data_IF_033940202940
#
_entry.id   IF_033940202940
#
_cell.length_a   1.000
_cell.length_b   1.000
_cell.length_c   1.000
_cell.angle_alpha   90.00
_cell.angle_beta   90.00
_cell.angle_gamma   90.00
#
_symmetry.space_group_name_H-M   'P 1'
#
loop_
_entity.id
_entity.type
_entity.pdbx_description
1 polymer ?
#
# COMPACT_ATOMS: atom_id res chain seq x y z
N UNK A 1 -11.12 19.57 1.57
CA UNK A 1 -10.35 19.28 0.74
C UNK A 1 -10.02 19.67 -1.33
N UNK A 2 -9.50 19.95 -1.69
CA UNK A 2 -9.34 19.73 -3.15
C UNK A 2 -8.60 18.51 -3.80
N UNK A 3 -9.11 17.82 -4.78
CA UNK A 3 -8.60 16.95 -5.19
C UNK A 3 -7.39 16.55 -5.13
N UNK A 4 -6.71 15.09 -4.87
CA UNK A 4 -5.25 15.37 -5.50
C UNK A 4 -4.28 15.71 -6.47
N UNK A 5 -3.43 16.55 -6.96
CA UNK A 5 -3.36 17.29 -8.54
C UNK A 5 -2.11 15.88 -8.93
N UNK A 6 -2.03 14.89 -8.72
CA UNK A 6 -1.18 13.77 -9.66
C UNK A 6 -1.98 12.85 -10.51
N UNK A 7 -1.14 12.14 -11.10
CA UNK A 7 -1.68 11.02 -11.43
C UNK A 7 -1.19 9.60 -10.70
N UNK A 8 0.28 9.66 -11.24
CA UNK A 8 1.23 8.34 -10.41
C UNK A 8 2.12 9.51 -9.28
N UNK A 9 2.02 9.38 -7.68
CA UNK A 9 2.47 10.01 -7.11
C UNK A 9 4.09 9.13 -6.25
N UNK A 10 4.85 9.52 -6.54
CA UNK A 10 6.09 8.93 -5.85
C UNK A 10 6.72 9.93 -4.37
N UNK A 11 7.53 8.95 -3.51
CA UNK A 11 8.38 9.45 -2.44
C UNK A 11 9.30 9.10 -3.16
N UNK A 12 10.33 10.13 -2.71
CA UNK A 12 11.91 9.39 -2.97
C UNK A 12 13.17 10.65 -2.72
N UNK A 13 14.44 10.03 -2.17
CA UNK A 13 15.48 11.03 -1.79
C UNK A 13 16.17 11.41 -2.98
N UNK A 14 16.20 12.83 -2.97
CA UNK A 14 17.40 13.54 -4.09
C UNK A 14 18.77 12.95 -4.33
N UNK A 15 19.54 13.24 -4.98
CA UNK A 15 21.55 12.94 -4.88
C UNK A 15 21.68 13.40 -3.14
N UNK A 16 20.66 14.73 -2.79
CA UNK A 16 21.54 15.07 -1.04
C UNK A 16 21.30 14.94 0.02
N UNK A 17 19.87 13.68 -0.54
CA UNK A 17 19.05 13.12 0.74
C UNK A 17 18.38 13.43 1.47
N UNK A 18 17.68 14.72 0.35
CA UNK A 18 16.47 14.85 0.65
C UNK A 18 15.16 14.48 0.18
N UNK A 19 14.09 14.71 0.79
CA UNK A 19 13.20 13.69 0.30
C UNK A 19 12.11 14.63 -0.24
N UNK A 20 11.60 14.25 -0.75
CA UNK A 20 10.72 14.45 -2.04
C UNK A 20 9.29 13.74 -2.63
N UNK A 21 8.41 14.53 -2.95
CA UNK A 21 7.35 14.06 -3.65
C UNK A 21 7.31 14.40 -5.21
N UNK A 22 6.83 13.31 -6.27
CA UNK A 22 7.01 13.43 -7.72
C UNK A 22 6.05 12.82 -8.13
N UNK A 23 5.59 13.35 -9.69
CA UNK A 23 5.56 12.47 -10.25
C UNK A 23 5.70 11.78 -11.51
N UNK A 24 5.80 10.59 -11.93
CA UNK A 24 6.10 9.54 -12.77
C UNK A 24 5.29 9.63 -14.50
N UNK A 25 6.01 10.46 -14.92
CA UNK A 25 4.50 10.30 -16.75
C UNK A 25 4.58 9.42 -17.24
N UNK A 26 5.34 8.01 -16.93
CA UNK A 26 5.51 7.00 -17.61
C UNK A 26 4.09 5.88 -17.38
N UNK A 27 3.84 5.32 -18.54
CA UNK A 27 2.86 4.02 -18.55
C UNK A 27 3.81 2.94 -17.79
N UNK A 28 5.27 2.67 -17.70
CA UNK A 28 5.94 1.14 -17.59
C UNK A 28 6.62 1.70 -16.37
N UNK A 29 6.41 1.25 -14.74
CA UNK A 29 7.05 1.56 -13.75
C UNK A 29 8.61 0.67 -13.52
N UNK A 30 8.81 0.11 -14.61
CA UNK A 30 10.31 -0.98 -14.53
C UNK A 30 11.38 -0.54 -14.19
N UNK A 31 11.62 0.89 -14.57
CA UNK A 31 12.49 1.44 -13.95
C UNK A 31 12.60 3.10 -13.59
N UNK A 32 11.74 2.91 -12.52
CA UNK A 32 11.40 4.51 -11.52
C UNK A 32 12.63 4.75 -10.75
N UNK A 33 13.36 4.15 -10.90
CA UNK A 33 15.00 4.53 -10.02
C UNK A 33 15.91 4.81 -11.53
N UNK A 34 16.32 6.21 -11.47
CA UNK A 34 16.85 6.95 -12.02
C UNK A 34 15.88 7.59 -13.63
N UNK A 35 14.79 7.75 -12.83
CA UNK A 35 14.04 8.42 -14.21
C UNK A 35 13.73 9.65 -14.30
N UNK A 36 13.53 10.47 -14.91
CA UNK A 36 13.26 12.07 -14.76
C UNK A 36 11.60 12.25 -14.09
N UNK A 37 11.40 12.63 -13.03
CA UNK A 37 10.28 12.89 -12.86
C UNK A 37 9.56 14.81 -12.59
N UNK A 38 8.28 14.94 -12.77
CA UNK A 38 7.88 16.13 -12.22
C UNK A 38 8.15 16.06 -10.53
N UNK A 39 9.25 16.74 -10.06
CA UNK A 39 8.91 17.04 -8.27
C UNK A 39 7.76 18.04 -8.16
N UNK A 40 7.12 17.28 -7.20
CA UNK A 40 5.93 18.20 -6.49
C UNK A 40 6.12 18.72 -5.08
N UNK A 41 7.70 18.73 -4.62
CA UNK A 41 7.67 18.92 -3.46
C UNK A 41 7.50 18.62 -2.11
N UNK A 42 7.61 18.35 -1.43
CA UNK A 42 7.98 18.24 0.34
C UNK A 42 6.60 17.85 1.36
N UNK A 43 5.84 17.93 1.15
CA UNK A 43 4.24 18.08 1.84
C UNK A 43 3.32 17.37 0.90
N UNK A 44 2.59 16.15 1.15
CA UNK A 44 1.57 15.34 0.35
C UNK A 44 0.32 16.16 -0.01
N UNK A 45 -0.15 17.06 1.22
CA UNK A 45 -1.20 18.18 0.43
C UNK A 45 -0.68 19.12 0.12
N UNK A 46 0.63 19.60 0.24
CA UNK A 46 1.13 21.09 -0.52
C UNK A 46 2.15 21.13 -1.33
N UNK A 47 1.72 20.18 -2.96
CA UNK A 47 2.45 19.54 -3.60
C UNK A 47 2.46 21.28 -4.83
N UNK A 48 4.11 21.33 -4.97
CA UNK A 48 4.81 21.68 -5.73
C UNK A 48 5.99 21.66 -6.65
N UNK A 49 5.96 22.29 -7.76
CA UNK A 49 7.23 21.85 -8.93
C UNK A 49 8.47 22.49 -8.93
N UNK A 50 9.73 21.02 -8.70
CA UNK A 50 10.71 21.25 -9.04
C UNK A 50 11.70 20.24 -8.41
N UNK A 51 12.34 19.64 -9.52
CA UNK A 51 14.17 18.87 -9.26
C UNK A 51 13.75 17.38 -9.95
N UNK A 52 14.73 16.12 -9.95
CA UNK A 52 15.08 15.02 -10.35
C UNK A 52 14.66 13.86 -8.76
N UNK A 53 14.90 12.89 -9.64
CA UNK A 53 15.02 11.36 -8.43
C UNK A 53 16.24 11.19 -8.29
N UNK A 54 16.24 10.25 -7.17
CA UNK A 54 17.59 9.33 -6.37
C UNK A 54 17.25 8.13 -5.86
N UNK A 55 16.61 7.70 -4.51
CA UNK A 55 16.16 6.73 -4.20
C UNK A 55 14.36 7.02 -4.49
N UNK A 56 13.92 5.66 -4.49
CA UNK A 56 12.58 5.70 -4.34
C UNK A 56 11.96 4.61 -2.90
N UNK A 57 11.26 5.64 -2.17
CA UNK A 57 10.84 4.87 -0.85
C UNK A 57 9.53 4.52 -0.97
N UNK A 58 8.77 4.13 0.14
CA UNK A 58 7.62 3.61 0.59
C UNK A 58 6.69 5.42 0.05
N UNK A 59 5.51 5.01 -1.04
CA UNK A 59 4.76 6.39 -0.81
C UNK A 59 4.50 7.22 -0.19
N UNK A 60 4.22 6.43 1.40
CA UNK A 60 3.67 7.16 2.20
C UNK A 60 5.09 7.44 3.61
N UNK A 61 5.22 8.46 4.28
CA UNK A 61 6.24 8.65 4.82
C UNK A 61 5.99 7.63 6.70
N UNK A 62 4.75 7.38 6.39
CA UNK A 62 3.99 6.93 7.48
C UNK A 62 2.49 6.04 8.06
N UNK A 63 2.21 5.48 8.28
CA UNK A 63 0.92 4.17 7.93
C UNK A 63 0.85 4.10 9.36
N UNK A 64 -0.31 4.74 10.23
CA UNK A 64 0.06 4.40 11.55
C UNK A 64 -0.77 3.04 11.94
N UNK A 65 -1.59 2.59 11.03
CA UNK A 65 -1.82 0.95 10.91
C UNK A 65 -2.71 0.39 9.98
N UNK A 66 -2.57 -0.38 9.54
CA UNK A 66 -2.80 -1.37 8.35
C UNK A 66 -3.95 -1.65 8.93
N UNK A 67 -5.41 -1.26 8.35
CA UNK A 67 -7.14 -2.46 8.03
C UNK A 67 -6.43 -3.66 6.95
N UNK A 68 -6.63 -4.72 7.26
CA UNK A 68 -6.36 -5.68 6.43
C UNK A 68 -7.86 -6.37 6.07
N UNK A 69 -8.25 -7.29 4.69
CA UNK A 69 -9.28 -7.71 5.10
C UNK A 69 -8.73 -9.56 4.28
N UNK A 70 -9.31 -10.39 4.89
CA UNK A 70 -8.12 -11.78 4.97
C UNK A 70 -9.88 -12.32 3.86
N UNK A 71 -9.40 -13.40 3.33
CA UNK A 71 -10.51 -14.04 2.21
C UNK A 71 -11.67 -13.60 1.41
N UNK A 72 -10.41 -12.02 0.85
CA UNK A 72 -11.53 -11.46 0.12
C UNK A 72 -11.29 -11.80 -1.57
N UNK A 73 -10.52 -12.82 -1.94
CA UNK A 73 -10.83 -13.69 -3.40
C UNK A 73 -11.32 -14.80 -3.61
N UNK A 74 -12.05 -14.97 -3.91
CA UNK A 74 -12.95 -16.12 -4.42
C UNK A 74 -11.69 -17.65 -5.08
N UNK A 75 -10.47 -16.77 -5.59
CA UNK A 75 -10.03 -17.97 -5.47
C UNK A 75 -9.27 -18.61 -4.40
N UNK A 76 -8.57 -17.49 -3.87
CA UNK A 76 -7.92 -17.77 -2.63
C UNK A 76 -8.57 -18.56 -2.01
N UNK A 77 -9.92 -18.51 -1.26
CA UNK A 77 -10.71 -19.07 -0.40
C UNK A 77 -10.95 -20.67 -0.89
N UNK A 78 -10.87 -21.09 -1.76
CA UNK A 78 -10.91 -22.00 -2.70
C UNK A 78 -9.40 -22.85 -2.46
N UNK A 79 -8.07 -22.51 -2.87
CA UNK A 79 -6.78 -22.97 -2.11
C UNK A 79 -7.00 -22.87 -1.40
N UNK A 80 -7.61 -22.21 -0.37
CA UNK A 80 -7.56 -22.40 1.00
C UNK A 80 -8.30 -23.35 1.67
N UNK A 81 -8.86 -24.25 1.15
CA UNK A 81 -9.86 -24.59 1.40
C UNK A 81 -11.06 -24.39 2.62
N UNK A 82 -10.83 -23.06 2.54
CA UNK A 82 -12.09 -22.16 3.53
C UNK A 82 -13.13 -22.18 2.70
N UNK A 83 -14.28 -21.69 4.15
CA UNK A 83 -15.59 -21.26 3.38
C UNK A 83 -15.39 -19.89 3.47
N UNK A 84 -16.32 -19.21 2.55
CA UNK A 84 -16.14 -18.20 1.92
C UNK A 84 -17.41 -17.04 3.14
N UNK A 85 -16.82 -15.99 3.67
CA UNK A 85 -17.43 -15.32 5.11
C UNK A 85 -18.30 -14.96 5.17
N UNK A 86 -19.38 -14.67 5.48
CA UNK A 86 -20.36 -14.10 5.54
C UNK A 86 -20.06 -12.64 5.79
N UNK A 87 -19.48 -12.28 6.83
CA UNK A 87 -19.09 -10.61 6.32
C UNK A 87 -17.20 -10.70 6.65
N UNK A 88 -16.54 -9.49 5.99
CA UNK A 88 -15.21 -9.47 5.76
C UNK A 88 -14.48 -9.68 7.05
N UNK A 89 -13.45 -10.54 7.11
CA UNK A 89 -12.80 -10.84 7.84
C UNK A 89 -11.72 -10.01 8.49
N UNK A 90 -11.87 -8.97 9.04
CA UNK A 90 -10.62 -7.78 9.90
C UNK A 90 -9.59 -8.10 10.13
N UNK A 91 -8.32 -7.58 10.21
CA UNK A 91 -7.39 -7.79 11.03
C UNK A 91 -6.14 -7.07 11.15
N UNK A 92 -5.60 -6.28 11.57
CA UNK A 92 -4.70 -4.92 11.58
C UNK A 92 -3.35 -5.18 12.00
N UNK A 93 -2.28 -4.52 11.02
CA UNK A 93 -0.74 -4.61 11.20
C UNK A 93 -0.52 -3.34 11.92
N UNK A 94 0.94 -3.43 12.08
CA UNK A 94 1.10 -2.11 13.81
C UNK A 94 2.20 -1.41 12.22
N UNK A 95 2.36 0.09 12.72
CA UNK A 95 3.10 0.80 11.76
C UNK A 95 4.84 0.26 11.56
N UNK A 96 4.84 -0.48 12.18
CA UNK A 96 6.71 -0.80 12.08
C UNK A 96 6.04 -2.33 10.93
N UNK A 97 4.97 -2.39 10.22
CA UNK A 97 5.04 -3.30 9.34
C UNK A 97 5.62 -2.34 8.51
N UNK A 98 5.20 -1.56 8.43
CA UNK A 98 5.40 -0.69 6.67
C UNK A 98 6.99 -0.83 6.30
N UNK A 99 7.04 -0.78 5.02
CA UNK A 99 8.42 -0.96 4.20
C UNK A 99 8.23 -0.40 3.05
N UNK A 100 9.37 -0.08 1.97
CA UNK A 100 9.13 0.47 0.69
C UNK A 100 9.65 -0.34 -0.58
N UNK A 101 8.75 -0.19 -1.33
CA UNK A 101 8.83 -1.14 -2.77
C UNK A 101 10.40 -1.96 -2.91
N UNK A 102 11.54 -1.62 -2.15
CA UNK A 102 12.47 -1.99 -2.53
C UNK A 102 13.45 -2.47 -1.31
N UNK A 103 12.89 -1.84 -0.22
CA UNK A 103 13.62 -2.46 0.79
C UNK A 103 13.63 -3.67 1.21
N UNK A 104 14.91 -4.26 1.81
CA UNK A 104 15.22 -5.47 2.22
C UNK A 104 14.28 -5.91 3.91
N UNK A 105 13.09 -6.82 3.58
CA UNK A 105 12.94 -7.42 4.72
C UNK A 105 13.60 -7.57 5.79
N UNK A 106 13.78 -7.45 6.56
CA UNK A 106 14.42 -8.82 7.29
C UNK A 106 13.20 -10.10 8.10
N UNK A 107 12.94 -10.89 7.58
CA UNK A 107 12.75 -12.73 7.89
C UNK A 107 13.28 -12.61 9.26
N UNK A 108 12.30 -12.10 10.45
CA UNK A 108 12.44 -13.03 11.58
C UNK A 108 12.71 -14.44 11.66
N UNK A 109 13.66 -15.40 12.64
CA UNK A 109 13.89 -16.72 12.58
C UNK A 109 12.37 -17.47 13.04
N UNK A 110 11.34 -16.74 13.60
CA UNK A 110 10.02 -17.08 13.80
C UNK A 110 9.02 -16.69 13.07
N UNK A 111 9.61 -16.79 11.98
CA UNK A 111 8.57 -16.28 10.80
C UNK A 111 9.10 -17.44 9.91
N UNK A 112 8.58 -18.71 9.84
CA UNK A 112 8.92 -19.86 9.25
C UNK A 112 7.34 -20.21 8.61
N UNK A 113 7.22 -20.39 7.22
CA UNK A 113 6.63 -21.05 6.28
C UNK A 113 5.91 -18.97 5.84
N UNK A 114 6.81 -18.38 5.64
CA UNK A 114 6.84 -16.90 5.04
C UNK A 114 6.05 -17.04 3.75
N UNK A 115 5.02 -16.61 3.18
CA UNK A 115 4.02 -16.71 2.21
C UNK A 115 4.01 -15.12 1.79
N UNK A 116 4.09 -14.89 0.49
CA UNK A 116 3.85 -13.34 -0.51
C UNK A 116 1.79 -13.12 -0.64
N UNK A 117 1.37 -12.50 -0.62
CA UNK A 117 0.18 -11.97 -1.05
C UNK A 117 -0.03 -10.91 -1.16
N UNK A 118 0.14 -10.45 -2.69
CA UNK A 118 -0.18 -9.28 -3.79
C UNK A 118 -1.48 -8.46 -3.90
N UNK A 119 -1.57 -7.53 -2.76
CA UNK A 119 -2.95 -7.03 -2.54
C UNK A 119 -3.29 -5.29 -3.32
N UNK A 120 -4.09 -5.07 -3.70
CA UNK A 120 -4.73 -3.78 -3.66
C UNK A 120 -4.56 -3.35 -2.19
N UNK A 121 -3.57 -1.93 -2.48
CA UNK A 121 -3.60 -1.11 -1.25
C UNK A 121 -4.91 0.07 -1.36
N UNK A 122 -5.86 0.68 -0.39
CA UNK A 122 -6.38 1.71 -0.67
C UNK A 122 -5.75 2.29 0.30
N UNK A 123 -5.38 3.81 -0.26
CA UNK A 123 -4.93 4.59 0.94
C UNK A 123 -6.08 6.03 1.40
N UNK A 124 -6.41 6.33 2.56
CA UNK A 124 -7.33 6.88 3.45
C UNK A 124 -6.76 8.46 3.32
N UNK A 125 -7.75 9.36 2.62
CA UNK A 125 -7.04 10.96 2.41
C UNK A 125 -7.70 11.90 3.07
N UNK A 126 -9.30 11.35 3.15
CA UNK A 126 -9.91 12.42 4.54
C UNK A 126 -10.56 11.29 5.19
N UNK A 127 -10.24 11.81 6.77
CA UNK A 127 -11.01 11.24 8.01
C UNK A 127 -12.72 10.80 7.39
N UNK A 128 -13.51 10.05 8.04
CA UNK A 128 -14.66 9.84 7.71
C UNK A 128 -15.27 8.77 8.71
N UNK A 129 -16.43 8.70 9.19
CA UNK A 129 -17.40 8.03 10.02
C UNK A 129 -18.49 7.16 9.55
N UNK A 130 -19.04 6.33 9.54
CA UNK A 130 -20.28 5.69 8.65
C UNK A 130 -20.53 6.16 7.33
N UNK A 131 -19.69 6.29 6.84
CA UNK A 131 -19.53 6.23 4.94
C UNK A 131 -20.65 5.39 4.59
N UNK A 132 -21.17 6.19 3.79
CA UNK A 132 -22.28 5.22 2.46
C UNK A 132 -21.49 4.75 1.32
N UNK A 133 -21.68 3.78 0.54
CA UNK A 133 -20.91 3.08 -0.19
C UNK A 133 -20.97 3.95 -1.97
N UNK A 134 -21.22 5.21 -1.66
CA UNK A 134 -21.31 5.73 -2.66
C UNK A 134 -20.58 7.10 -2.75
N UNK A 135 -19.94 7.43 -1.21
CA UNK A 135 -19.22 8.36 -0.93
C UNK A 135 -17.67 7.97 -0.47
N UNK A 136 -17.92 6.27 -0.90
CA UNK A 136 -16.38 5.58 -0.32
C UNK A 136 -14.87 7.03 -1.03
N UNK A 137 -15.58 6.66 -2.14
CA UNK A 137 -14.42 7.87 -3.32
C UNK A 137 -13.70 8.60 -2.73
N UNK A 138 -14.66 9.43 -2.24
CA UNK A 138 -14.46 10.93 -2.23
C UNK A 138 -13.41 10.61 -0.82
N UNK A 139 -13.19 9.52 -0.17
CA UNK A 139 -12.66 9.89 0.90
C UNK A 139 -10.94 9.28 0.81
N UNK A 140 -11.00 8.89 -0.82
CA UNK A 140 -9.37 8.42 -1.15
C UNK A 140 -8.59 9.05 -1.37
N UNK A 141 -7.13 9.17 -1.05
CA UNK A 141 -6.40 9.91 -1.50
C UNK A 141 -6.18 9.16 -2.74
N UNK A 142 -5.89 7.67 -2.93
CA UNK A 142 -5.56 7.17 -3.91
C UNK A 142 -5.52 5.04 -3.13
N UNK A 143 -4.71 4.92 -4.79
CA UNK A 143 -4.29 3.14 -4.76
C UNK A 143 -2.90 2.80 -4.42
N UNK A 144 -2.37 1.97 -4.23
CA UNK A 144 -0.74 1.64 -4.49
C UNK A 144 -1.17 -0.34 -4.10
N UNK A 145 -0.06 -0.61 -4.63
CA UNK A 145 0.13 -2.15 -4.67
C UNK A 145 1.16 -2.47 -3.22
N UNK A 146 0.45 -3.67 -2.66
CA UNK A 146 0.77 -4.04 -1.29
C UNK A 146 1.09 -5.47 -1.30
N UNK A 147 2.40 -5.56 -0.62
CA UNK A 147 2.47 -7.18 0.19
C UNK A 147 2.11 -7.33 1.39
N UNK A 148 0.99 -8.32 1.49
CA UNK A 148 0.86 -8.85 2.93
C UNK A 148 1.71 -10.19 3.55
N UNK A 149 2.58 -9.81 3.39
CA UNK A 149 3.31 -11.13 3.94
C UNK A 149 3.23 -11.62 5.40
N UNK A 150 3.11 -12.82 5.44
CA UNK A 150 2.45 -13.63 6.11
C UNK A 150 3.30 -15.16 6.89
N UNK A 151 3.37 -14.99 7.95
CA UNK A 151 3.84 -16.58 8.44
C UNK A 151 2.57 -17.65 8.18
N UNK A 152 2.20 -18.70 7.45
CA UNK A 152 1.85 -19.29 7.29
C UNK A 152 1.69 -20.77 8.85
N UNK A 153 2.91 -20.29 9.24
CA UNK A 153 2.89 -21.48 10.44
C UNK A 153 1.93 -20.76 11.85
N UNK A 154 2.28 -19.37 11.96
CA UNK A 154 1.42 -18.68 12.91
C UNK A 154 -0.03 -18.45 12.41
N UNK A 155 -0.35 -18.36 11.32
CA UNK A 155 -2.11 -17.81 10.88
C UNK A 155 -2.36 -19.43 11.10
N UNK A 156 -2.19 -20.66 11.11
CA UNK A 156 -2.98 -21.23 11.33
C UNK A 156 -3.92 -21.80 12.37
N UNK A 157 -5.29 -21.58 12.55
CA UNK A 157 -5.76 -21.67 14.08
C UNK A 157 -5.30 -22.39 15.46
N UNK A 158 -4.83 -23.82 14.90
CA UNK A 158 -4.26 -24.16 16.80
C UNK A 158 -3.10 -23.50 16.91
N UNK A 159 -2.53 -22.05 16.54
CA UNK A 159 -1.69 -21.31 16.76
C UNK A 159 -2.25 -19.93 16.62
N UNK A 160 -3.07 -19.57 16.20
CA UNK A 160 -3.36 -18.35 15.63
C UNK A 160 -4.54 -18.08 16.39
N UNK A 161 -5.63 -19.20 17.40
CA UNK A 161 -6.46 -18.89 17.88
C UNK A 161 -7.86 -18.27 16.94
N UNK A 162 -7.29 -18.26 15.42
CA UNK A 162 -8.31 -17.31 14.50
C UNK A 162 -7.95 -15.62 14.81
N UNK A 163 -6.69 -15.54 15.52
CA UNK A 163 -6.20 -14.19 15.20
C UNK A 163 -5.29 -14.17 14.04
N UNK A 164 -5.40 -12.96 13.29
CA UNK A 164 -4.05 -13.07 12.23
C UNK A 164 -3.09 -11.85 12.27
N UNK A 165 -3.42 -10.96 12.59
CA UNK A 165 -2.25 -9.92 13.74
C UNK A 165 -1.07 -10.22 13.92
N UNK A 166 -0.68 -11.45 14.56
CA UNK A 166 1.16 -11.95 14.84
C UNK A 166 1.47 -12.31 13.55
N UNK A 167 0.90 -13.28 12.94
CA UNK A 167 1.70 -14.01 11.61
C UNK A 167 1.85 -13.21 10.79
N UNK A 168 1.14 -12.05 10.44
CA UNK A 168 1.32 -10.81 9.92
C UNK A 168 1.88 -9.24 9.96
N UNK A 169 2.47 -9.25 11.55
CA UNK A 169 2.71 -7.94 11.38
C UNK A 169 3.97 -7.90 12.61
N UNK A 170 4.99 -8.53 11.79
CA UNK A 170 6.64 -8.62 11.84
C UNK A 170 7.27 -6.99 11.44
N UNK A 171 8.26 -6.69 11.61
CA UNK A 171 8.69 -5.45 11.00
C UNK A 171 8.73 -5.84 9.90
N UNK A 172 8.37 -4.74 8.48
CA UNK A 172 8.40 -4.22 7.26
C UNK A 172 7.45 -5.56 6.66
N UNK A 173 6.52 -6.27 7.12
CA UNK A 173 5.87 -7.30 6.25
C UNK A 173 4.58 -6.67 5.66
N UNK A 174 4.57 -5.38 5.47
CA UNK A 174 3.62 -4.52 4.89
C UNK A 174 4.63 -3.32 3.79
N UNK A 175 4.77 -3.96 2.71
CA UNK A 175 6.07 -3.24 2.06
C UNK A 175 4.31 -3.00 0.67
N UNK A 176 4.65 -1.41 0.62
CA UNK A 176 3.55 -1.05 -0.40
C UNK A 176 4.45 0.09 -1.10
N UNK A 177 3.77 -0.07 -2.16
CA UNK A 177 4.46 1.04 -3.57
C UNK A 177 4.43 0.66 -4.66
N UNK A 178 5.23 1.22 -5.80
CA UNK A 178 5.85 1.61 -5.58
C UNK A 178 5.43 3.23 -5.83
N UNK A 179 4.27 3.51 -6.42
CA UNK A 179 3.44 4.54 -6.37
C UNK A 179 2.17 5.00 -5.75
N UNK A 180 1.64 5.98 -5.63
CA UNK A 180 0.11 6.01 -5.50
C UNK A 180 -0.31 6.65 -6.85
N UNK A 181 -1.57 5.66 -6.92
CA UNK A 181 -2.50 6.21 -8.06
C UNK A 181 -3.57 6.97 -7.68
N UNK A 182 -3.60 8.34 -8.39
CA UNK A 182 -4.99 8.90 -8.00
C UNK A 182 -6.40 8.26 -8.70
N UNK A 183 -7.51 8.52 -7.37
CA UNK A 183 -8.37 8.02 -8.20
C UNK A 183 -9.31 8.66 -9.48
N UNK A 184 -9.00 9.69 -9.98
CA UNK A 184 -9.22 10.68 -11.02
C UNK A 184 -8.34 10.51 -11.97
N UNK A 185 -7.57 9.28 -12.43
CA UNK A 185 -6.72 8.71 -12.76
C UNK A 185 -7.61 7.78 -14.35
N UNK A 186 -9.16 7.71 -13.79
CA UNK A 186 -9.96 6.79 -14.56
C UNK A 186 -10.92 7.51 -14.86
N UNK A 187 -11.57 9.14 -14.96
CA UNK A 187 -12.26 9.51 -15.31
C UNK A 187 -12.33 9.83 -17.00
N UNK A 188 -11.60 9.53 -17.74
CA UNK A 188 -11.24 9.78 -18.98
C UNK A 188 -11.40 8.77 -19.76
N UNK A 189 -11.22 7.30 -19.22
CA UNK A 189 -11.17 5.96 -20.01
C UNK A 189 -11.99 4.86 -19.87
N UNK A 190 -13.16 4.67 -19.38
CA UNK A 190 -13.76 3.20 -18.70
C UNK A 190 -15.38 3.54 -19.34
N UNK A 191 -15.26 3.80 -20.57
CA UNK A 191 -16.81 2.71 -21.36
C UNK A 191 -15.92 1.81 -21.67
N UNK A 192 -16.69 0.57 -20.81
CA UNK A 192 -16.77 -0.73 -21.11
C UNK A 192 -18.47 -0.86 -21.02
#
# INVERSE_FOLDING_TARGET
MSAPNFTNLIRFLDENSVEWYGQVASESLDSIEGSVVKVLGHDIENLRDAGKTGVLLAPLPHVPHFTCIGLNYAAHVKEANMQMPANPVIFMKPADALAGPYDNITVPKEAHLLDYEGELCIIIGKDGKDIQPQDALDHLLGYTVGNDLSSRHWQRPPRAGGQFCYAKSFDGFAPIGPTILSPMSRRQSLCI
#
